data_IF_738354431193
#
_entry.id   IF_738354431193
#
_cell.length_a   1.000
_cell.length_b   1.000
_cell.length_c   1.000
_cell.angle_alpha   90.00
_cell.angle_beta   90.00
_cell.angle_gamma   90.00
#
_symmetry.space_group_name_H-M   'P 1'
#
loop_
_entity.id
_entity.type
_entity.pdbx_description
1 polymer ?
#
# COMPACT_ATOMS: atom_id res chain seq x y z
N UNK A 1 9.95 27.13 -11.07
CA UNK A 1 9.89 25.96 -9.82
C UNK A 1 10.47 24.84 -10.12
N UNK A 2 11.09 24.15 -10.02
CA UNK A 2 12.07 22.61 -10.25
C UNK A 2 11.25 21.87 -9.32
N UNK A 3 10.62 20.75 -10.07
CA UNK A 3 10.29 19.29 -9.96
C UNK A 3 11.45 18.26 -9.78
N UNK A 4 12.02 17.55 -8.98
CA UNK A 4 12.82 16.40 -8.80
C UNK A 4 12.01 15.41 -9.18
N UNK A 5 11.98 14.52 -9.66
CA UNK A 5 11.70 13.10 -9.86
C UNK A 5 12.55 12.25 -9.40
N UNK A 6 12.76 11.48 -8.17
CA UNK A 6 14.00 10.99 -7.78
C UNK A 6 13.77 9.24 -7.23
N UNK A 7 14.03 8.53 -8.12
CA UNK A 7 13.25 6.90 -8.13
C UNK A 7 14.66 6.26 -8.14
N UNK A 8 15.42 5.51 -6.77
CA UNK A 8 15.68 4.06 -7.50
C UNK A 8 15.07 3.41 -8.82
N UNK A 9 13.83 3.19 -8.39
CA UNK A 9 13.50 2.01 -8.92
C UNK A 9 12.38 3.42 -10.09
N UNK A 10 12.65 3.46 -11.13
CA UNK A 10 12.28 4.66 -12.48
C UNK A 10 10.65 3.97 -12.44
N UNK A 11 10.05 4.96 -12.93
CA UNK A 11 8.57 5.34 -13.21
C UNK A 11 8.56 4.24 -14.84
N UNK A 12 7.44 3.84 -15.06
CA UNK A 12 7.09 3.58 -16.39
C UNK A 12 6.90 4.77 -17.62
N UNK A 13 7.41 4.46 -18.23
CA UNK A 13 7.54 6.02 -19.14
C UNK A 13 6.41 6.71 -19.45
N UNK A 14 5.40 6.06 -19.37
CA UNK A 14 3.77 6.87 -19.57
C UNK A 14 3.97 7.78 -18.57
N UNK A 15 3.94 6.66 -17.14
CA UNK A 15 3.89 7.74 -16.44
C UNK A 15 4.81 9.28 -16.15
N UNK A 16 5.77 8.86 -16.20
CA UNK A 16 7.10 10.04 -16.40
C UNK A 16 6.31 10.76 -17.86
N UNK A 17 6.29 10.77 -18.28
CA UNK A 17 5.35 11.66 -19.65
C UNK A 17 4.07 12.63 -19.20
N UNK A 18 3.12 11.75 -18.41
CA UNK A 18 2.12 12.04 -17.75
C UNK A 18 2.44 13.26 -16.63
N UNK A 19 3.67 12.67 -15.91
CA UNK A 19 3.93 13.82 -15.13
C UNK A 19 4.50 15.58 -15.62
N UNK A 20 5.67 14.72 -16.71
CA UNK A 20 6.30 15.55 -17.48
C UNK A 20 5.30 16.96 -17.75
N UNK A 21 3.63 16.57 -18.93
CA UNK A 21 2.90 16.91 -19.33
C UNK A 21 2.25 18.06 -18.61
N UNK A 22 2.03 17.53 -16.97
CA UNK A 22 1.45 18.26 -15.85
C UNK A 22 2.38 19.41 -15.66
N UNK A 23 3.52 19.12 -15.08
CA UNK A 23 4.78 20.12 -14.77
C UNK A 23 5.30 20.76 -15.50
N UNK A 24 5.24 20.78 -16.77
CA UNK A 24 5.23 21.65 -18.25
C UNK A 24 4.17 22.79 -18.37
N UNK A 25 3.30 22.23 -18.46
CA UNK A 25 2.02 23.20 -18.60
C UNK A 25 2.06 24.04 -16.99
N UNK A 26 2.15 23.45 -15.87
CA UNK A 26 2.21 24.94 -14.76
C UNK A 26 3.27 25.81 -15.11
N UNK A 27 4.72 25.60 -16.13
CA UNK A 27 5.56 26.50 -16.25
C UNK A 27 6.43 25.99 -15.58
N UNK A 28 6.19 25.29 -15.03
CA UNK A 28 7.82 24.41 -14.15
C UNK A 28 8.71 23.62 -14.91
N UNK A 29 9.85 23.93 -14.39
CA UNK A 29 11.03 22.65 -14.92
C UNK A 29 11.00 21.28 -14.37
N UNK A 30 10.82 20.27 -14.92
CA UNK A 30 10.77 18.73 -14.73
C UNK A 30 12.52 18.40 -14.46
N UNK A 31 13.12 17.29 -13.65
CA UNK A 31 14.43 16.93 -13.49
C UNK A 31 14.08 15.74 -13.29
N UNK A 32 14.71 14.84 -13.85
CA UNK A 32 14.76 13.13 -13.25
C UNK A 32 15.86 12.67 -12.76
N UNK A 33 16.16 12.51 -11.61
CA UNK A 33 17.25 11.28 -11.21
C UNK A 33 16.69 9.77 -11.12
N UNK A 34 16.78 9.54 -11.61
CA UNK A 34 16.67 7.77 -11.79
C UNK A 34 17.73 6.51 -11.88
N UNK A 35 17.45 5.46 -11.23
CA UNK A 35 17.86 4.67 -11.02
C UNK A 35 19.63 4.93 -10.54
N UNK A 36 19.47 6.07 -9.41
CA UNK A 36 20.56 6.19 -8.69
C UNK A 36 20.69 5.37 -7.67
N UNK A 37 22.39 5.04 -7.25
CA UNK A 37 22.95 4.10 -6.80
C UNK A 37 23.27 4.55 -5.05
N UNK A 38 23.40 5.98 -4.76
CA UNK A 38 24.58 6.27 -4.12
C UNK A 38 23.18 7.23 -3.42
N UNK A 39 22.86 7.46 -2.04
CA UNK A 39 22.25 8.33 -1.66
C UNK A 39 23.06 10.05 -1.61
N UNK A 40 24.29 9.94 -1.67
CA UNK A 40 25.37 11.51 -2.20
C UNK A 40 24.43 11.86 -3.44
N UNK A 41 24.16 11.25 -4.55
CA UNK A 41 23.04 11.36 -5.68
C UNK A 41 22.01 12.13 -5.33
N UNK A 42 21.49 11.76 -4.21
CA UNK A 42 20.00 12.41 -4.03
C UNK A 42 20.19 13.89 -3.19
N UNK A 43 21.34 13.36 -2.46
CA UNK A 43 21.55 15.03 -1.57
C UNK A 43 21.92 15.84 -2.34
N UNK A 44 22.45 15.60 -3.54
CA UNK A 44 23.35 16.72 -4.50
C UNK A 44 21.75 17.42 -5.25
N UNK A 45 21.07 16.36 -5.78
CA UNK A 45 19.83 16.80 -6.91
C UNK A 45 18.94 17.20 -5.99
N UNK A 46 18.82 17.20 -4.22
CA UNK A 46 17.48 18.16 -4.06
C UNK A 46 18.39 19.32 -3.46
N UNK A 47 19.48 20.11 -3.82
CA UNK A 47 19.87 21.48 -3.26
C UNK A 47 19.28 22.08 -3.72
N UNK A 48 18.79 22.39 -4.72
CA UNK A 48 17.78 23.43 -5.84
C UNK A 48 16.32 23.28 -6.19
N UNK A 49 16.03 21.64 -5.67
CA UNK A 49 14.75 20.96 -6.11
C UNK A 49 13.53 21.82 -5.09
N UNK A 50 12.43 22.54 -5.34
CA UNK A 50 11.37 23.14 -4.93
C UNK A 50 9.97 22.26 -4.52
N UNK A 51 10.32 21.04 -5.45
CA UNK A 51 9.88 19.99 -4.97
C UNK A 51 10.05 18.61 -5.87
N UNK A 52 9.68 17.54 -5.10
CA UNK A 52 9.91 16.12 -5.20
C UNK A 52 9.31 15.04 -5.60
N UNK A 53 8.70 14.13 -6.56
CA UNK A 53 8.74 12.99 -6.40
C UNK A 53 9.27 12.16 -6.57
N UNK A 54 8.48 11.07 -5.34
CA UNK A 54 9.25 9.80 -4.95
C UNK A 54 8.14 8.78 -4.91
N UNK A 55 9.04 7.26 -4.96
CA UNK A 55 8.09 6.47 -4.89
C UNK A 55 8.72 5.39 -3.48
N UNK A 56 9.85 4.72 -2.92
CA UNK A 56 10.12 3.92 -2.24
C UNK A 56 11.68 4.89 -1.69
N UNK A 57 11.86 5.66 -2.28
CA UNK A 57 13.04 6.31 -1.72
C UNK A 57 12.95 7.35 -0.50
N UNK A 58 13.88 6.79 0.37
CA UNK A 58 13.77 7.26 1.63
C UNK A 58 14.04 9.13 1.81
N UNK A 59 13.27 9.91 1.91
CA UNK A 59 13.32 11.19 2.54
C UNK A 59 13.71 11.22 3.86
N UNK A 60 14.60 11.24 4.81
CA UNK A 60 15.12 11.18 6.01
C UNK A 60 15.50 12.39 6.28
N UNK A 61 15.61 12.65 7.21
CA UNK A 61 16.44 13.89 7.95
C UNK A 61 17.77 14.68 7.23
N UNK A 62 18.70 13.86 6.79
CA UNK A 62 19.98 14.31 6.25
C UNK A 62 19.44 15.07 4.45
N UNK A 63 18.34 14.30 4.00
CA UNK A 63 17.86 14.75 2.63
C UNK A 63 17.25 15.84 2.78
N UNK A 64 16.38 15.82 3.96
CA UNK A 64 15.60 17.41 4.29
C UNK A 64 16.78 18.56 4.66
N UNK A 65 17.73 18.32 5.22
CA UNK A 65 19.01 19.09 5.59
C UNK A 65 19.54 19.53 4.14
N UNK A 66 19.59 18.76 3.52
CA UNK A 66 20.13 19.11 2.27
C UNK A 66 19.14 20.02 0.89
N UNK A 67 18.20 19.77 1.31
CA UNK A 67 17.24 20.23 0.53
C UNK A 67 16.65 21.77 0.94
N UNK A 68 17.47 22.99 0.71
CA UNK A 68 16.81 23.83 1.48
C UNK A 68 15.69 24.81 0.48
N UNK A 69 15.70 24.46 -0.90
CA UNK A 69 14.76 25.40 -1.16
C UNK A 69 13.20 24.33 -1.49
N UNK A 70 13.08 23.24 -0.25
CA UNK A 70 12.15 22.28 -1.27
C UNK A 70 10.66 22.82 -0.24
N UNK A 71 9.24 22.77 -0.98
CA UNK A 71 8.46 22.63 -0.16
C UNK A 71 7.47 21.56 -0.45
N UNK A 72 7.58 20.65 -1.04
CA UNK A 72 6.90 19.39 -1.27
C UNK A 72 7.16 18.37 -1.50
N UNK A 73 7.08 17.02 -0.69
CA UNK A 73 7.66 15.86 -1.14
C UNK A 73 6.07 15.23 -1.69
N UNK A 74 6.06 14.53 -2.49
CA UNK A 74 4.97 14.07 -2.79
C UNK A 74 5.09 12.67 -3.18
N UNK A 75 4.94 11.20 -2.44
CA UNK A 75 4.82 10.10 -2.36
C UNK A 75 3.82 9.67 -3.46
N UNK A 76 4.34 8.88 -4.64
CA UNK A 76 3.61 8.91 -5.45
C UNK A 76 2.73 6.97 -4.93
N UNK A 77 2.37 6.75 -4.32
CA UNK A 77 1.69 5.46 -3.81
C UNK A 77 0.77 6.24 -2.35
N UNK A 78 0.36 4.86 -1.68
CA UNK A 78 -0.42 5.31 -0.66
C UNK A 78 0.80 5.34 0.82
N UNK A 79 1.08 4.46 1.23
CA UNK A 79 1.94 4.24 2.46
C UNK A 79 3.01 5.90 1.82
N UNK A 80 3.40 6.11 3.46
CA UNK A 80 4.53 7.25 3.59
C UNK A 80 5.23 7.06 4.66
N UNK A 81 5.64 5.73 4.73
CA UNK A 81 6.70 5.42 6.18
C UNK A 81 8.21 5.61 5.74
N UNK A 82 8.59 5.51 4.48
CA UNK A 82 9.46 6.18 3.81
C UNK A 82 9.78 7.52 4.10
N UNK A 83 9.05 8.83 4.52
CA UNK A 83 9.36 10.17 4.70
C UNK A 83 9.41 10.49 6.05
N UNK A 84 10.37 10.96 6.89
CA UNK A 84 10.56 11.70 8.29
C UNK A 84 9.68 12.67 8.24
N UNK A 85 8.06 11.95 8.73
CA UNK A 85 7.41 13.50 9.07
C UNK A 85 7.67 14.34 9.91
N UNK A 86 8.41 13.95 11.14
CA UNK A 86 8.75 14.87 11.95
C UNK A 86 9.72 16.47 11.32
N UNK A 87 10.70 15.63 11.06
CA UNK A 87 11.74 16.13 10.23
C UNK A 87 10.91 17.24 8.58
N UNK A 88 10.47 16.66 8.08
CA UNK A 88 9.54 17.23 6.95
C UNK A 88 9.06 18.57 7.80
N UNK A 89 8.36 18.38 9.11
CA UNK A 89 7.11 19.85 9.73
C UNK A 89 8.55 20.39 10.00
N UNK A 90 9.52 20.31 10.62
CA UNK A 90 10.47 20.80 11.61
C UNK A 90 11.53 21.84 10.22
N UNK A 91 11.26 21.45 8.77
CA UNK A 91 11.38 22.48 7.59
C UNK A 91 10.71 23.01 7.21
N UNK A 92 9.78 23.09 7.30
CA UNK A 92 8.50 23.39 6.88
C UNK A 92 7.82 23.02 5.15
N UNK A 93 8.24 21.38 5.60
CA UNK A 93 8.36 20.90 4.18
C UNK A 93 6.59 19.92 3.87
N UNK A 94 5.54 20.35 3.16
CA UNK A 94 4.28 19.58 2.75
C UNK A 94 4.58 18.57 2.74
N UNK A 95 4.07 16.85 3.02
CA UNK A 95 4.30 15.75 2.39
C UNK A 95 2.57 15.28 2.01
N UNK A 96 2.85 15.13 0.75
CA UNK A 96 1.55 14.66 0.24
C UNK A 96 1.62 12.67 -0.15
N UNK A 97 1.13 12.42 -0.51
CA UNK A 97 0.48 10.72 -1.23
C UNK A 97 -0.36 10.54 -1.93
N UNK A 98 -0.70 9.76 -2.75
CA UNK A 98 -1.82 9.25 -3.31
C UNK A 98 -2.42 8.00 -2.96
N UNK A 99 -3.45 8.09 -2.09
CA UNK A 99 -4.04 7.30 -1.33
C UNK A 99 -5.45 6.63 -2.57
N UNK A 100 -5.17 4.83 -2.28
CA UNK A 100 -6.63 4.43 -2.92
C UNK A 100 -5.91 4.24 -4.66
N UNK A 101 -4.95 4.77 -4.92
CA UNK A 101 -5.16 4.43 -6.56
C UNK A 101 -4.20 3.26 -7.25
N UNK A 102 -3.80 2.71 -6.30
CA UNK A 102 -2.99 1.42 -6.52
C UNK A 102 -4.40 0.27 -6.03
N UNK A 103 -5.51 0.21 -4.77
CA UNK A 103 -5.73 -0.54 -4.29
C UNK A 103 -6.11 -1.39 -4.84
N UNK A 104 -7.15 -1.01 -6.71
CA UNK A 104 -7.44 -2.28 -7.17
C UNK A 104 -5.99 -3.58 -7.54
N UNK A 105 -5.31 -2.77 -7.96
CA UNK A 105 -3.91 -3.67 -8.46
C UNK A 105 -3.52 -4.57 -7.28
N UNK A 106 -3.62 -4.03 -5.90
CA UNK A 106 -2.92 -4.65 -4.89
C UNK A 106 -4.27 -5.76 -4.41
N UNK A 107 -5.39 -5.59 -4.26
CA UNK A 107 -6.85 -6.77 -4.53
C UNK A 107 -6.53 -7.64 -5.63
N UNK A 108 -6.37 -7.62 -7.04
CA UNK A 108 -5.70 -8.35 -7.84
C UNK A 108 -5.13 -9.80 -7.54
N UNK A 109 -3.75 -8.64 -6.99
CA UNK A 109 -2.72 -9.55 -6.69
C UNK A 109 -3.12 -10.67 -5.63
N UNK A 110 -3.85 -9.81 -4.01
CA UNK A 110 -3.88 -10.80 -3.03
C UNK A 110 -4.90 -11.80 -3.58
N UNK A 111 -5.60 -11.86 -4.25
CA UNK A 111 -6.42 -12.69 -4.74
C UNK A 111 -5.90 -13.74 -5.98
N UNK A 112 -5.19 -13.15 -6.85
CA UNK A 112 -4.02 -14.13 -7.26
C UNK A 112 -3.03 -15.19 -6.77
N UNK A 113 -2.52 -14.51 -5.30
CA UNK A 113 -1.68 -15.36 -4.45
C UNK A 113 -2.38 -15.93 -4.15
N UNK A 114 -3.52 -16.16 -3.80
CA UNK A 114 -4.85 -17.17 -2.83
C UNK A 114 -4.78 -18.19 -3.74
N UNK A 115 -5.23 -17.74 -5.56
CA UNK A 115 -5.12 -19.06 -6.70
C UNK A 115 -4.07 -19.61 -6.44
N UNK A 116 -2.79 -19.13 -6.52
CA UNK A 116 -1.81 -19.73 -7.03
C UNK A 116 -1.36 -20.72 -5.78
N UNK A 117 -1.83 -20.44 -4.79
CA UNK A 117 -1.40 -21.08 -3.62
C UNK A 117 -2.65 -22.33 -3.25
N UNK A 118 -3.63 -22.24 -3.55
CA UNK A 118 -4.64 -22.91 -3.44
C UNK A 118 -4.79 -24.31 -4.66
N UNK A 119 -4.20 -23.41 -5.62
CA UNK A 119 -3.23 -24.53 -6.58
C UNK A 119 -1.95 -25.09 -6.47
N UNK A 120 -1.37 -25.36 -5.19
CA UNK A 120 0.03 -26.27 -5.09
C UNK A 120 0.83 -25.35 -5.55
N UNK A 121 0.79 -23.97 -6.00
CA UNK A 121 1.89 -23.49 -7.20
C UNK A 121 1.87 -23.69 -8.39
N UNK A 122 1.06 -24.73 -8.65
CA UNK A 122 0.62 -24.98 -10.26
C UNK A 122 1.85 -25.96 -10.77
N UNK A 123 2.59 -27.12 -9.32
CA UNK A 123 3.49 -27.83 -9.24
C UNK A 123 2.85 -29.02 -9.61
N UNK A 124 1.95 -29.18 -10.95
CA UNK A 124 1.08 -30.08 -11.68
C UNK A 124 0.38 -31.23 -10.52
N UNK A 125 -0.10 -30.81 -9.43
CA UNK A 125 -0.81 -31.77 -8.63
C UNK A 125 -2.14 -30.80 -8.27
N UNK A 126 -3.27 -31.82 -8.11
CA UNK A 126 -4.25 -31.07 -7.70
C UNK A 126 -4.41 -30.67 -6.58
N UNK A 127 -5.62 -29.45 -6.81
CA UNK A 127 -5.58 -28.32 -5.87
C UNK A 127 -6.78 -27.99 -5.39
N UNK A 128 -7.48 -26.52 -5.18
CA UNK A 128 -8.57 -26.99 -4.32
C UNK A 128 -9.36 -25.31 -5.14
N UNK A 129 -10.17 -24.95 -4.67
CA UNK A 129 -11.31 -23.94 -5.62
C UNK A 129 -11.62 -22.64 -4.39
N UNK A 130 -11.51 -21.19 -4.54
CA UNK A 130 -12.04 -20.13 -3.67
C UNK A 130 -13.65 -20.31 -3.15
N UNK A 131 -14.09 -20.70 -4.22
CA UNK A 131 -15.35 -21.20 -4.45
C UNK A 131 -16.16 -21.36 -3.09
N UNK A 132 -17.05 -20.85 -2.47
CA UNK A 132 -17.58 -21.01 -0.79
C UNK A 132 -16.61 -21.07 0.28
N UNK A 133 -15.30 -20.55 0.09
CA UNK A 133 -14.96 -20.39 1.06
C UNK A 133 -14.54 -19.00 1.84
N UNK A 134 -14.71 -19.33 3.14
CA UNK A 134 -14.57 -17.74 3.93
C UNK A 134 -13.21 -17.26 3.99
N UNK A 135 -13.50 -15.83 3.17
CA UNK A 135 -12.26 -14.90 3.44
C UNK A 135 -12.66 -13.39 3.88
N UNK A 136 -11.51 -13.43 5.53
CA UNK A 136 -11.32 -12.77 6.46
C UNK A 136 -11.15 -11.36 5.76
N UNK A 137 -11.32 -10.16 5.62
CA UNK A 137 -10.39 -8.71 5.61
C UNK A 137 -9.98 -7.65 6.85
N UNK A 138 -8.77 -7.84 7.39
CA UNK A 138 -8.81 -7.41 8.22
C UNK A 138 -8.34 -5.98 8.03
N UNK A 139 -8.97 -4.99 7.86
CA UNK A 139 -8.91 -3.21 7.43
C UNK A 139 -9.81 -2.87 6.56
N UNK A 140 -11.05 -2.34 6.46
CA UNK A 140 -11.73 -2.32 5.17
C UNK A 140 -11.74 -1.22 4.84
N UNK A 141 -10.39 -0.66 4.29
CA UNK A 141 -10.06 0.46 3.50
C UNK A 141 -9.75 0.78 1.64
N UNK A 142 -9.44 1.19 1.24
CA UNK A 142 -9.55 1.24 -0.30
C UNK A 142 -9.19 -0.17 -0.45
N UNK A 143 -7.74 -0.85 0.03
CA UNK A 143 -8.00 -2.31 -0.58
C UNK A 143 -8.53 -3.32 -0.13
N UNK A 144 -8.78 -3.40 0.88
CA UNK A 144 -10.31 -4.21 1.56
C UNK A 144 -11.21 -4.44 0.81
N UNK A 145 -11.73 -2.98 0.80
CA UNK A 145 -13.16 -3.20 -0.22
C UNK A 145 -12.81 -3.62 -1.58
N UNK A 146 -11.85 -3.35 -2.48
CA UNK A 146 -11.46 -3.91 -3.43
C UNK A 146 -11.49 -5.19 -3.89
N UNK A 147 -10.28 -5.96 -2.25
CA UNK A 147 -10.59 -7.56 -2.20
C UNK A 147 -11.62 -7.80 -2.06
N UNK A 148 -12.73 -7.46 -1.27
CA UNK A 148 -14.54 -8.00 -1.38
C UNK A 148 -15.29 -7.77 -2.37
N UNK A 149 -14.90 -6.88 -3.45
CA UNK A 149 -15.39 -6.96 -4.25
C UNK A 149 -14.96 -7.91 -5.37
N UNK A 150 -13.78 -8.21 -5.36
CA UNK A 150 -13.36 -9.10 -6.29
C UNK A 150 -13.42 -10.61 -5.98
N UNK A 151 -13.42 -11.01 -4.30
CA UNK A 151 -13.35 -11.82 -4.34
C UNK A 151 -14.87 -12.84 -3.50
N UNK A 152 -15.62 -11.55 -4.15
CA UNK A 152 -17.39 -12.21 -3.76
C UNK A 152 -17.59 -12.27 -5.42
N UNK A 153 -16.64 -12.11 -7.01
CA UNK A 153 -16.84 -12.72 -8.07
C UNK A 153 -16.32 -13.57 -8.24
N UNK A 154 -15.63 -14.50 -7.09
CA UNK A 154 -14.65 -15.68 -6.93
C UNK A 154 -15.93 -16.78 -6.38
N UNK A 155 -16.95 -16.21 -5.88
CA UNK A 155 -18.29 -16.80 -5.11
C UNK A 155 -17.72 -16.77 -3.41
N UNK A 156 -16.91 -16.32 -2.93
CA UNK A 156 -15.98 -16.72 -1.52
C UNK A 156 -17.38 -15.57 -0.80
N UNK A 157 -17.34 -16.22 0.53
CA UNK A 157 -17.86 -15.71 2.10
C UNK A 157 -17.25 -14.79 1.87
N UNK A 158 -17.60 -13.32 2.28
CA UNK A 158 -16.65 -12.29 3.01
C UNK A 158 -17.18 -11.85 3.96
N UNK A 159 -15.84 -11.66 5.13
CA UNK A 159 -16.54 -11.45 6.10
C UNK A 159 -15.40 -10.07 6.25
N UNK A 160 -15.44 -9.25 7.07
CA UNK A 160 -14.43 -8.24 7.23
C UNK A 160 -14.34 -7.38 8.80
N UNK A 161 -13.20 -7.36 9.28
CA UNK A 161 -13.15 -6.55 10.99
C UNK A 161 -12.35 -5.42 10.64
N UNK A 162 -12.65 -4.19 10.76
CA UNK A 162 -11.48 -2.89 10.72
C UNK A 162 -12.37 -2.76 12.08
N UNK A 163 -10.69 -1.76 12.51
CA UNK A 163 -10.90 -1.23 14.25
C UNK A 163 -12.07 0.53 14.02
N UNK A 164 -11.87 0.93 12.65
CA UNK A 164 -12.25 2.32 12.66
C UNK A 164 -13.22 2.66 11.91
N UNK A 165 -13.55 1.10 10.78
CA UNK A 165 -14.87 1.40 9.86
C UNK A 165 -15.69 1.08 10.39
N UNK A 166 -16.97 2.02 10.37
CA UNK A 166 -18.27 1.41 10.71
C UNK A 166 -18.62 0.07 10.50
N UNK A 167 -19.41 -0.78 11.35
CA UNK A 167 -20.23 -2.02 10.19
C UNK A 167 -21.06 -2.07 9.39
N UNK A 168 -21.72 -0.99 9.51
CA UNK A 168 -23.22 -0.77 8.73
C UNK A 168 -22.48 0.22 7.52
N UNK A 169 -21.18 0.10 7.25
CA UNK A 169 -20.64 0.59 5.60
C UNK A 169 -19.72 -0.56 5.48
N UNK A 170 -19.31 -1.20 6.34
CA UNK A 170 -19.16 -3.08 6.11
C UNK A 170 -20.09 -3.50 5.29
N UNK A 171 -20.71 -3.62 5.92
CA UNK A 171 -22.32 -4.60 5.44
C UNK A 171 -23.51 -3.78 4.28
N UNK A 172 -23.12 -2.72 3.95
CA UNK A 172 -23.94 -2.16 2.83
C UNK A 172 -23.01 -2.91 1.36
N UNK A 173 -21.98 -3.26 1.42
CA UNK A 173 -20.98 -3.65 0.23
C UNK A 173 -21.38 -5.31 0.45
N UNK A 174 -22.56 -5.78 1.21
CA UNK A 174 -22.56 -7.04 1.23
C UNK A 174 -21.84 -8.14 1.96
N UNK A 175 -20.69 -7.73 2.66
CA UNK A 175 -19.48 -7.95 3.42
C UNK A 175 -20.13 -8.84 4.96
N UNK A 176 -19.98 -9.77 5.73
CA UNK A 176 -20.28 -9.56 7.42
C UNK A 176 -19.22 -9.17 7.82
N UNK A 177 -19.75 -8.11 8.58
CA UNK A 177 -18.61 -7.21 9.63
C UNK A 177 -18.92 -8.38 10.74
N UNK A 178 -17.58 -8.02 11.34
CA UNK A 178 -17.31 -9.29 12.57
C UNK A 178 -16.65 -8.00 13.96
N UNK A 179 -17.13 -8.48 15.05
CA UNK A 179 -16.43 -7.74 16.57
C UNK A 179 -15.07 -7.42 16.57
N UNK A 180 -14.12 -8.39 16.09
CA UNK A 180 -13.23 -8.39 16.66
C UNK A 180 -12.17 -9.01 15.51
N UNK A 181 -10.85 -9.19 15.42
CA UNK A 181 -10.03 -9.97 15.03
C UNK A 181 -9.51 -11.26 15.01
N UNK A 182 -9.50 -11.51 16.31
CA UNK A 182 -9.84 -12.84 16.56
C UNK A 182 -10.87 -13.49 16.31
N UNK A 183 -11.85 -13.20 15.95
CA UNK A 183 -13.20 -13.51 15.68
C UNK A 183 -13.05 -13.75 14.00
N UNK A 184 -12.33 -12.41 13.42
CA UNK A 184 -12.07 -13.16 12.17
C UNK A 184 -11.17 -14.15 11.63
N UNK A 185 -9.87 -13.94 12.25
CA UNK A 185 -8.91 -15.40 12.06
C UNK A 185 -9.56 -16.55 12.77
N UNK A 186 -10.65 -16.61 13.55
CA UNK A 186 -11.00 -17.87 13.82
C UNK A 186 -11.91 -18.50 12.73
N UNK A 187 -12.84 -17.60 12.28
CA UNK A 187 -14.42 -18.15 11.33
C UNK A 187 -13.86 -17.75 9.69
N UNK A 188 -12.26 -17.35 9.43
CA UNK A 188 -11.72 -17.02 8.29
C UNK A 188 -10.90 -18.40 8.01
N UNK A 189 -10.99 -19.04 6.36
CA UNK A 189 -10.01 -19.94 6.08
C UNK A 189 -8.69 -19.04 5.45
N UNK A 190 -9.08 -17.84 4.51
CA UNK A 190 -8.07 -17.15 4.20
C UNK A 190 -8.16 -15.89 4.65
N UNK A 191 -7.27 -15.30 5.34
CA UNK A 191 -7.13 -13.44 6.11
C UNK A 191 -6.10 -13.14 5.03
N UNK A 192 -6.71 -11.78 4.30
CA UNK A 192 -6.26 -10.86 3.86
C UNK A 192 -5.89 -9.40 4.55
N UNK A 193 -4.68 -9.26 4.97
CA UNK A 193 -4.50 -8.48 5.56
C UNK A 193 -3.96 -6.85 5.04
N UNK A 194 -4.78 -5.76 5.17
CA UNK A 194 -4.72 -4.57 4.76
C UNK A 194 -4.69 -3.40 5.96
N UNK A 195 -3.61 -4.01 7.43
CA UNK A 195 -3.64 -2.97 7.71
C UNK A 195 -2.35 -1.67 7.76
N UNK A 196 -2.36 -0.46 8.30
CA UNK A 196 -1.25 0.23 8.05
C UNK A 196 -0.29 -0.22 8.90
N UNK A 197 1.11 -0.10 9.00
CA UNK A 197 2.02 -0.53 9.83
C UNK A 197 2.23 0.81 10.48
N UNK A 198 1.90 0.85 12.22
CA UNK A 198 2.08 1.88 12.90
C UNK A 198 2.51 0.97 13.83
N UNK A 199 3.04 2.05 15.26
CA UNK A 199 4.19 1.45 16.40
C UNK A 199 2.53 0.47 16.83
N UNK A 200 1.49 0.79 16.87
CA UNK A 200 0.26 0.15 17.33
C UNK A 200 -0.05 -0.90 16.66
N UNK A 201 -0.05 -1.25 15.36
CA UNK A 201 -0.45 -2.39 14.14
C UNK A 201 1.18 -3.70 14.52
N UNK A 202 2.31 -2.82 14.62
CA UNK A 202 3.67 -3.39 14.61
C UNK A 202 3.53 -4.92 15.93
N UNK A 203 3.72 -5.77 15.24
CA UNK A 203 3.36 -7.58 16.00
C UNK A 203 2.29 -7.89 16.30
N UNK A 204 0.94 -6.56 15.73
CA UNK A 204 -0.04 -7.16 16.64
C UNK A 204 -0.48 -8.64 15.63
N UNK A 205 0.19 -9.13 14.30
CA UNK A 205 -0.51 -10.58 13.82
C UNK A 205 0.43 -11.43 14.83
N UNK A 206 0.35 -11.87 15.83
CA UNK A 206 0.95 -13.21 16.36
C UNK A 206 0.17 -14.91 16.76
N UNK A 207 1.16 -15.25 17.11
CA UNK A 207 0.40 -16.64 17.31
C UNK A 207 -0.52 -16.64 18.15
N UNK A 208 -1.15 -15.91 19.54
CA UNK A 208 -1.84 -15.83 20.25
C UNK A 208 -3.69 -16.00 19.19
N UNK A 209 -3.21 -14.76 17.97
CA UNK A 209 -4.39 -14.54 17.04
C UNK A 209 -4.05 -15.68 16.05
N UNK A 210 -3.45 -16.32 15.43
CA UNK A 210 -2.69 -17.55 14.67
C UNK A 210 -3.80 -18.71 14.76
N UNK A 211 -3.05 -18.93 15.88
CA UNK A 211 -3.33 -20.45 16.43
C UNK A 211 -5.04 -20.84 16.34
N UNK A 212 -5.73 -19.88 16.58
CA UNK A 212 -6.87 -20.42 16.64
C UNK A 212 -7.87 -20.54 15.13
N UNK A 213 -6.91 -20.09 13.94
CA UNK A 213 -7.25 -20.49 12.59
C UNK A 213 -7.68 -21.66 12.57
N UNK A 214 -9.08 -21.92 11.20
CA UNK A 214 -9.03 -23.35 10.86
C UNK A 214 -7.64 -24.21 10.25
N UNK A 215 -8.14 -25.34 10.33
CA UNK A 215 -6.80 -26.02 9.86
C UNK A 215 -6.80 -25.30 8.18
N UNK A 216 -5.47 -25.72 7.79
CA UNK A 216 -5.07 -25.40 6.42
C UNK A 216 -5.53 -23.67 6.23
N UNK A 217 -5.36 -23.17 6.81
CA UNK A 217 -5.59 -21.49 7.03
C UNK A 217 -5.01 -20.63 5.94
N UNK A 218 -4.77 -19.47 5.18
CA UNK A 218 -3.82 -18.99 4.56
C UNK A 218 -3.60 -17.55 4.89
N UNK A 219 -2.48 -16.80 5.40
CA UNK A 219 -2.46 -15.47 5.51
C UNK A 219 -1.85 -14.69 4.17
N UNK A 220 -2.96 -13.84 3.48
CA UNK A 220 -1.96 -13.33 2.48
C UNK A 220 -1.84 -11.81 2.99
N UNK A 221 -0.50 -11.16 2.86
CA UNK A 221 0.11 -9.81 2.97
C UNK A 221 0.85 -9.55 2.40
#
# INVERSE_FOLDING_TARGET
>A
MKVLVATEKPFAKIAVDGIRKEIEAAGYELVLLEKYTDKAQLLDAVKDANAIIIRSDIIDAEVLDAAKELKIVVRAGAGYDNVDLASATAHDVCVMNTPGQNSNAVAELALGMMIYAVRNFYNGTSGTELMGKKLGIHAYGNVGRNVARVAKGFGMEVYAYDAFCPKEVIEKDGVKALDSAAELYKTCQFVSLHIPATAETKNSINYALLKDMPKVAMLVN
#
